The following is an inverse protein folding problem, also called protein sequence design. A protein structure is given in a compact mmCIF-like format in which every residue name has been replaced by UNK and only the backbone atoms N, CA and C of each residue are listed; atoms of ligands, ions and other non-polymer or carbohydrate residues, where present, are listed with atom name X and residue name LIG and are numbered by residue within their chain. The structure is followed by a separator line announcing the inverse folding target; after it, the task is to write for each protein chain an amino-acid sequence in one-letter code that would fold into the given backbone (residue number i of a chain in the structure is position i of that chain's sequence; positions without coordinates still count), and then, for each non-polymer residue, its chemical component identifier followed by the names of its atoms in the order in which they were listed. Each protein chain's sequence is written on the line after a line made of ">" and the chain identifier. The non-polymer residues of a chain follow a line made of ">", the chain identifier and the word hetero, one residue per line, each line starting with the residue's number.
data_IF_093916978165
#
_entry.id   IF_093916978165
#
_cell.length_a   1.000
_cell.length_b   1.000
_cell.length_c   1.000
_cell.angle_alpha   90.00
_cell.angle_beta   90.00
_cell.angle_gamma   90.00
#
_symmetry.space_group_name_H-M   'P 1'
#
loop_
_entity.id
_entity.type
_entity.pdbx_description
1 polymer ?
#
# COMPACT_ATOMS: atom_id res chain seq x y z
N UNK A 1 15.59 -48.30 42.29
CA UNK A 1 15.07 -50.04 41.05
C UNK A 1 15.43 -49.04 39.73
N UNK A 2 15.58 -50.18 39.02
CA UNK A 2 15.61 -49.89 37.32
C UNK A 2 14.80 -48.65 36.48
N UNK A 3 14.72 -48.62 35.31
CA UNK A 3 15.43 -48.34 34.65
C UNK A 3 15.19 -47.31 33.09
N UNK A 4 16.07 -47.40 32.75
CA UNK A 4 16.32 -46.51 31.19
C UNK A 4 14.77 -46.89 30.49
N UNK A 5 14.71 -45.71 29.12
CA UNK A 5 14.60 -45.69 27.45
C UNK A 5 14.10 -44.36 27.05
N UNK A 6 14.37 -44.07 25.82
CA UNK A 6 15.34 -44.19 24.56
C UNK A 6 14.76 -43.15 23.79
N UNK A 7 15.84 -41.91 22.90
CA UNK A 7 15.86 -42.73 22.14
C UNK A 7 15.68 -42.07 20.76
N UNK A 8 15.45 -41.19 19.57
CA UNK A 8 16.47 -40.25 18.88
C UNK A 8 16.51 -39.36 17.86
N UNK A 9 16.96 -38.59 17.41
CA UNK A 9 17.22 -37.24 16.11
C UNK A 9 16.73 -37.67 14.90
N UNK A 10 16.31 -36.53 14.24
CA UNK A 10 17.28 -36.02 13.91
C UNK A 10 17.07 -34.64 13.02
N UNK A 11 17.93 -33.72 12.76
CA UNK A 11 18.07 -32.71 11.98
C UNK A 11 19.02 -33.37 10.31
N UNK A 12 18.49 -32.49 8.86
CA UNK A 12 19.24 -32.23 8.28
C UNK A 12 19.43 -30.96 7.89
N UNK A 13 20.85 -31.02 7.63
CA UNK A 13 21.51 -30.00 6.76
C UNK A 13 22.21 -30.83 5.76
N UNK A 14 22.26 -29.96 4.67
CA UNK A 14 23.34 -30.48 3.15
C UNK A 14 24.30 -29.55 2.36
N UNK A 15 25.02 -29.30 2.62
CA UNK A 15 25.95 -28.55 2.07
C UNK A 15 26.64 -29.54 0.72
N UNK A 16 26.87 -29.03 -0.28
CA UNK A 16 27.93 -29.10 -1.41
C UNK A 16 29.38 -30.64 -1.42
N UNK A 17 28.98 -30.84 -2.59
CA UNK A 17 29.61 -31.56 -3.30
C UNK A 17 30.15 -31.30 -4.85
N UNK A 18 31.48 -31.76 -4.91
CA UNK A 18 32.18 -31.00 -5.80
C UNK A 18 32.58 -32.47 -7.07
N UNK A 19 32.96 -32.09 -8.01
CA UNK A 19 33.67 -32.67 -9.43
C UNK A 19 33.81 -34.33 -9.37
N UNK A 20 33.40 -34.60 -10.73
CA UNK A 20 33.61 -36.19 -11.31
C UNK A 20 33.83 -36.11 -12.87
N UNK A 21 34.89 -36.40 -13.69
CA UNK A 21 34.99 -36.56 -14.79
C UNK A 21 34.37 -38.29 -15.08
N UNK A 22 33.47 -38.13 -16.35
CA UNK A 22 33.46 -39.37 -17.07
C UNK A 22 33.63 -39.06 -18.77
N UNK A 23 34.58 -39.87 -18.94
CA UNK A 23 35.13 -39.79 -20.31
C UNK A 23 34.03 -40.48 -21.18
N UNK A 24 33.16 -40.44 -22.03
CA UNK A 24 31.82 -40.81 -22.41
C UNK A 24 32.46 -41.18 -23.81
N UNK A 25 32.62 -42.33 -24.89
CA UNK A 25 32.67 -42.69 -25.92
C UNK A 25 31.82 -42.64 -26.92
N UNK A 26 32.19 -41.72 -27.93
CA UNK A 26 30.98 -41.45 -28.94
C UNK A 26 30.75 -42.64 -30.06
N UNK A 27 30.00 -42.79 -30.15
CA UNK A 27 29.55 -43.59 -31.27
C UNK A 27 28.40 -42.71 -32.42
N UNK A 28 28.75 -42.81 -33.84
CA UNK A 28 28.10 -41.99 -34.55
C UNK A 28 26.93 -42.81 -35.12
N UNK A 29 26.25 -41.33 -35.86
CA UNK A 29 24.57 -41.66 -36.11
C UNK A 29 23.78 -41.54 -35.45
N UNK A 30 22.81 -40.90 -35.13
CA UNK A 30 21.61 -40.20 -36.02
C UNK A 30 21.32 -38.92 -35.70
N UNK A 31 21.23 -37.53 -37.06
CA UNK A 31 20.92 -36.62 -37.14
C UNK A 31 19.04 -36.81 -36.82
N UNK A 32 18.50 -36.92 -35.18
CA UNK A 32 16.79 -36.45 -35.04
C UNK A 32 16.75 -35.37 -35.07
N UNK A 33 16.07 -34.21 -35.88
CA UNK A 33 15.80 -33.22 -35.42
C UNK A 33 14.80 -33.21 -34.15
N UNK A 34 15.92 -32.70 -33.25
CA UNK A 34 15.21 -32.26 -31.89
C UNK A 34 13.98 -30.70 -32.37
N UNK A 35 13.07 -30.98 -32.52
CA UNK A 35 12.41 -30.20 -32.39
C UNK A 35 12.36 -29.49 -31.01
N UNK A 36 13.30 -28.13 -30.68
CA UNK A 36 13.40 -27.61 -29.60
C UNK A 36 12.03 -27.12 -29.33
N UNK A 37 11.01 -27.51 -28.67
CA UNK A 37 9.91 -26.98 -28.13
C UNK A 37 10.26 -25.87 -26.78
N UNK A 38 10.80 -24.53 -27.56
CA UNK A 38 11.37 -23.59 -26.89
C UNK A 38 9.66 -23.14 -26.03
N UNK A 39 9.36 -23.34 -25.06
CA UNK A 39 8.35 -23.14 -24.12
C UNK A 39 9.22 -21.51 -24.51
N UNK A 40 9.05 -20.45 -24.53
CA UNK A 40 8.80 -19.45 -23.58
C UNK A 40 8.01 -19.29 -22.84
N UNK A 41 8.28 -19.52 -21.76
CA UNK A 41 7.84 -19.13 -20.55
C UNK A 41 7.55 -17.56 -20.03
N UNK A 42 6.69 -17.32 -21.19
CA UNK A 42 5.86 -15.59 -21.39
C UNK A 42 5.88 -15.45 -19.24
N UNK A 43 6.62 -15.05 -18.62
CA UNK A 43 6.02 -14.73 -17.67
C UNK A 43 4.88 -13.58 -17.74
N UNK A 44 3.70 -14.30 -16.97
CA UNK A 44 2.70 -13.27 -16.90
C UNK A 44 3.26 -11.79 -16.13
N UNK A 45 2.68 -11.01 -17.67
CA UNK A 45 3.04 -9.75 -17.29
C UNK A 45 1.92 -9.11 -16.47
N UNK A 46 3.06 -8.19 -15.20
CA UNK A 46 2.53 -7.80 -14.14
C UNK A 46 1.21 -6.69 -14.63
N UNK A 47 -0.19 -6.80 -14.15
CA UNK A 47 -0.62 -5.71 -14.34
C UNK A 47 -0.29 -4.10 -14.14
N UNK A 48 -0.13 -3.52 -14.92
CA UNK A 48 0.29 -1.76 -15.42
C UNK A 48 -0.39 -0.94 -14.06
N UNK A 49 0.67 -0.52 -13.48
CA UNK A 49 0.06 0.39 -12.48
C UNK A 49 -0.39 1.46 -12.65
N UNK A 50 -1.18 1.82 -11.85
CA UNK A 50 -2.63 3.21 -12.20
C UNK A 50 -1.70 4.53 -12.37
N UNK A 51 -2.22 5.44 -13.13
CA UNK A 51 -1.63 6.74 -13.37
C UNK A 51 -1.21 7.46 -11.89
N UNK A 52 -0.48 8.16 -11.34
CA UNK A 52 -0.46 8.95 -10.64
C UNK A 52 -1.70 10.37 -9.95
N UNK A 53 -2.38 10.56 -10.97
CA UNK A 53 -3.25 11.38 -11.51
C UNK A 53 -4.65 10.50 -10.86
N UNK A 54 -5.08 9.57 -11.35
CA UNK A 54 -6.21 8.40 -10.61
C UNK A 54 -6.23 8.45 -9.31
N UNK A 55 -4.68 8.36 -8.78
CA UNK A 55 -5.07 8.37 -6.81
C UNK A 55 -4.65 9.72 -6.54
N UNK A 56 -3.73 10.72 -6.99
CA UNK A 56 -4.01 12.24 -6.50
C UNK A 56 -5.53 12.55 -6.83
N UNK A 57 -6.45 11.94 -7.76
CA UNK A 57 -7.85 12.56 -7.93
C UNK A 57 -8.70 11.94 -6.32
N UNK A 58 -8.33 11.16 -5.88
CA UNK A 58 -8.91 10.33 -4.44
C UNK A 58 -8.52 11.16 -3.19
N UNK A 59 -7.75 11.90 -3.03
CA UNK A 59 -7.08 12.57 -2.36
C UNK A 59 -7.43 13.72 -2.26
N UNK A 60 -7.55 14.69 -3.59
CA UNK A 60 -8.64 15.80 -3.62
C UNK A 60 -9.80 16.20 -3.38
N UNK A 61 -10.76 15.23 -4.23
CA UNK A 61 -12.37 14.51 -3.57
C UNK A 61 -12.68 14.11 -2.31
N UNK A 62 -11.58 13.34 -1.06
CA UNK A 62 -11.62 13.07 0.03
C UNK A 62 -11.20 14.76 1.06
N UNK A 63 -10.45 15.51 0.73
CA UNK A 63 -10.25 16.79 1.24
C UNK A 63 -11.25 18.06 0.36
N UNK A 64 -11.70 18.02 -0.45
CA UNK A 64 -12.41 18.70 -1.18
C UNK A 64 -13.65 19.67 0.14
N UNK A 65 -13.93 20.78 0.74
CA UNK A 65 -14.89 20.68 1.23
C UNK A 65 -16.26 21.07 0.68
N UNK A 66 -16.14 21.23 -0.85
CA UNK A 66 -17.14 21.03 -1.92
C UNK A 66 -18.08 19.91 -1.62
N UNK A 67 -17.60 18.83 -1.74
CA UNK A 67 -18.07 17.42 -1.82
C UNK A 67 -18.49 17.08 -0.34
N UNK A 68 -19.99 16.71 -0.14
CA UNK A 68 -20.44 16.15 1.26
C UNK A 68 -19.78 14.93 1.25
N UNK A 69 -19.42 14.76 2.58
CA UNK A 69 -18.99 13.48 3.46
C UNK A 69 -20.16 12.07 2.92
N UNK A 70 -21.19 12.28 2.55
CA UNK A 70 -21.47 11.12 2.49
C UNK A 70 -21.44 10.48 0.68
N UNK A 71 -20.70 11.38 -0.12
CA UNK A 71 -19.94 10.97 -1.47
C UNK A 71 -18.86 10.56 -0.91
N UNK A 72 -17.71 11.00 0.16
CA UNK A 72 -17.09 10.97 0.63
C UNK A 72 -16.57 9.81 0.98
N UNK A 73 -17.53 8.61 1.57
CA UNK A 73 -17.45 7.37 2.26
C UNK A 73 -17.49 6.67 0.85
N UNK A 74 -17.65 6.91 -0.36
CA UNK A 74 -17.42 5.83 -1.40
C UNK A 74 -15.83 5.98 -2.19
N UNK A 75 -15.01 7.19 -1.76
CA UNK A 75 -13.48 7.06 -1.88
C UNK A 75 -12.73 6.07 -0.88
N UNK A 76 -13.36 5.09 0.10
CA UNK A 76 -12.98 4.72 1.06
C UNK A 76 -13.71 3.17 1.22
N UNK A 77 -12.40 2.22 1.09
CA UNK A 77 -12.77 1.03 1.07
C UNK A 77 -13.11 0.87 2.47
N UNK A 78 -14.78 -0.24 2.08
CA UNK A 78 -15.45 -0.60 3.30
C UNK A 78 -16.00 1.06 3.91
N UNK A 79 -16.04 1.93 3.19
CA UNK A 79 -16.73 3.02 3.79
C UNK A 79 -18.12 3.22 4.06
N UNK A 80 -18.45 3.64 5.42
CA UNK A 80 -19.77 3.70 5.95
C UNK A 80 -20.43 4.88 6.83
N UNK A 81 -21.77 5.14 7.09
CA UNK A 81 -21.98 6.54 7.60
C UNK A 81 -21.67 6.72 8.85
N UNK A 82 -20.90 6.06 9.49
CA UNK A 82 -20.20 6.13 10.90
C UNK A 82 -18.88 7.20 10.62
N UNK A 83 -18.43 7.03 9.35
CA UNK A 83 -17.15 7.64 8.99
C UNK A 83 -17.14 9.26 8.48
N UNK A 84 -18.77 9.69 8.28
CA UNK A 84 -18.89 10.80 8.14
C UNK A 84 -18.16 11.79 8.62
N UNK A 85 -18.72 11.83 9.88
CA UNK A 85 -18.18 12.99 11.28
C UNK A 85 -16.48 12.70 11.28
N UNK A 86 -15.84 11.84 11.33
CA UNK A 86 -14.28 11.79 10.86
C UNK A 86 -14.05 12.77 9.63
N UNK A 87 -14.55 12.40 8.34
CA UNK A 87 -14.35 12.48 7.15
C UNK A 87 -14.93 14.74 6.96
N UNK A 88 -15.54 14.69 7.72
CA UNK A 88 -15.96 16.48 7.83
C UNK A 88 -15.16 17.02 9.03
N UNK A 89 -14.59 16.23 9.96
CA UNK A 89 -13.59 16.94 11.13
C UNK A 89 -12.31 16.91 10.43
N UNK A 90 -11.95 15.84 9.32
CA UNK A 90 -10.89 15.99 8.98
C UNK A 90 -10.83 16.84 7.43
N UNK A 91 -11.65 17.30 6.61
CA UNK A 91 -11.82 18.54 5.97
C UNK A 91 -11.82 19.74 6.48
N UNK A 92 -12.11 19.58 7.58
CA UNK A 92 -12.42 21.11 8.48
C UNK A 92 -10.64 21.35 8.86
N UNK A 93 -9.88 20.29 9.41
CA UNK A 93 -8.55 20.03 9.39
C UNK A 93 -8.18 21.03 8.67
N UNK A 94 -7.65 20.18 7.72
CA UNK A 94 -7.23 20.38 6.51
C UNK A 94 -7.11 21.77 6.29
N UNK A 95 -8.51 22.52 5.81
CA UNK A 95 -8.60 23.77 5.39
C UNK A 95 -8.00 24.64 6.85
N UNK A 96 -8.46 24.26 7.88
CA UNK A 96 -8.28 25.10 9.23
C UNK A 96 -6.63 24.91 9.29
N UNK A 97 -5.63 24.32 9.23
CA UNK A 97 -4.24 24.01 8.61
C UNK A 97 -3.93 24.51 7.70
N UNK A 98 -4.59 25.46 6.84
CA UNK A 98 -4.17 26.05 5.89
C UNK A 98 -3.82 25.27 4.40
N UNK A 99 -4.26 23.90 4.29
CA UNK A 99 -4.05 22.49 3.11
C UNK A 99 -5.38 22.87 2.29
N UNK A 100 -6.05 23.92 1.94
CA UNK A 100 -6.98 24.46 1.00
C UNK A 100 -6.46 26.07 0.47
N UNK A 101 -6.51 25.74 -0.49
CA UNK A 101 -6.08 24.86 -1.69
C UNK A 101 -4.70 23.89 -1.17
N UNK A 102 -4.20 22.93 -1.47
CA UNK A 102 -3.35 22.07 -1.11
C UNK A 102 -3.13 21.71 -2.87
N UNK A 103 -1.76 21.58 -2.84
CA UNK A 103 -1.08 20.09 -3.96
C UNK A 103 -1.30 18.41 -3.36
N UNK A 104 -1.32 17.87 -4.31
CA UNK A 104 -1.00 16.26 -4.16
C UNK A 104 -0.25 16.16 -4.92
N UNK A 105 0.79 15.49 -4.58
CA UNK A 105 1.88 14.25 -5.69
C UNK A 105 1.94 12.98 -4.95
N UNK A 106 1.74 12.02 -5.99
CA UNK A 106 2.33 10.65 -5.70
C UNK A 106 3.04 10.28 -6.39
N UNK A 107 4.53 9.22 -5.41
CA UNK A 107 5.41 9.17 -6.04
C UNK A 107 5.20 7.36 -5.10
N UNK A 108 6.63 6.89 -6.32
CA UNK A 108 6.86 5.69 -5.56
C UNK A 108 5.92 4.74 -5.73
N UNK A 109 4.76 4.84 -6.30
CA UNK A 109 3.87 3.45 -6.85
C UNK A 109 4.16 2.09 -6.86
N UNK A 110 3.96 0.99 -5.73
CA UNK A 110 4.06 -0.20 -5.79
C UNK A 110 2.79 -1.14 -5.89
N UNK A 111 2.68 -2.50 -6.36
CA UNK A 111 1.60 -3.03 -5.90
C UNK A 111 2.02 -3.39 -4.42
N UNK A 112 0.62 -3.41 -3.95
CA UNK A 112 1.15 -4.29 -2.28
C UNK A 112 1.66 -5.82 -2.28
N UNK A 113 1.92 -5.96 -1.37
CA UNK A 113 2.45 -7.68 -1.53
C UNK A 113 1.50 -7.59 0.00
N UNK A 114 1.24 -7.45 0.70
CA UNK A 114 -0.28 -7.86 1.29
C UNK A 114 -1.58 -8.02 0.90
N UNK A 115 -2.03 -7.27 -0.04
CA UNK A 115 -3.26 -7.46 -0.62
C UNK A 115 -3.37 -7.34 -2.30
N UNK A 116 -3.82 -8.46 -2.65
CA UNK A 116 -3.91 -8.51 -4.29
C UNK A 116 -4.75 -7.68 -4.69
N UNK A 117 -3.45 -6.71 -5.83
CA UNK A 117 -4.63 -5.79 -6.36
C UNK A 117 -4.63 -4.49 -5.74
N UNK A 118 -4.04 -4.30 -4.49
CA UNK A 118 -3.86 -3.05 -3.96
C UNK A 118 -2.78 -2.25 -4.28
N UNK A 119 -2.60 -0.74 -4.36
CA UNK A 119 -1.06 -0.40 -4.43
C UNK A 119 -0.65 0.62 -3.19
N UNK A 120 0.47 0.41 -2.99
CA UNK A 120 1.26 1.62 -1.95
C UNK A 120 1.89 2.88 -2.90
N UNK A 121 1.35 3.89 -2.51
CA UNK A 121 2.38 4.77 -2.91
C UNK A 121 2.47 6.07 -1.91
N UNK A 122 3.54 6.81 -2.13
CA UNK A 122 4.06 7.76 -1.54
C UNK A 122 3.66 9.49 -1.28
N UNK A 123 2.98 9.16 -0.84
CA UNK A 123 1.51 10.29 -1.23
C UNK A 123 2.32 11.86 -0.39
N UNK A 124 2.54 13.06 -0.82
CA UNK A 124 3.04 14.13 -0.46
C UNK A 124 1.99 15.39 -0.33
N UNK A 125 1.32 15.92 0.28
CA UNK A 125 0.59 16.88 0.56
C UNK A 125 1.25 18.42 1.28
N UNK A 126 1.24 19.51 0.33
CA UNK A 126 1.72 20.48 0.27
C UNK A 126 0.31 21.90 0.58
N UNK A 127 0.64 22.64 1.50
CA UNK A 127 -0.22 24.40 1.19
C UNK A 127 0.25 24.60 0.24
N UNK A 128 -0.78 25.25 -0.82
CA UNK A 128 -0.29 26.11 -1.90
C UNK A 128 -0.10 27.53 -1.80
N UNK A 129 -0.71 27.86 -0.47
CA UNK A 129 -0.18 29.14 0.29
C UNK A 129 1.08 29.38 1.23
N UNK A 130 1.47 28.03 1.24
CA UNK A 130 2.85 27.78 1.85
C UNK A 130 3.61 26.26 1.46
N UNK A 131 4.06 26.61 0.27
CA UNK A 131 4.48 24.87 -0.11
C UNK A 131 5.67 24.23 0.75
N UNK A 132 6.27 24.95 1.78
CA UNK A 132 7.13 24.44 2.76
C UNK A 132 6.37 23.47 3.97
N UNK A 133 4.79 24.43 4.38
CA UNK A 133 3.98 23.13 4.92
C UNK A 133 3.53 22.07 4.23
N UNK A 134 4.62 20.93 4.28
CA UNK A 134 3.52 20.10 3.37
C UNK A 134 4.00 18.76 4.52
N UNK A 135 3.48 17.43 3.86
CA UNK A 135 3.68 16.35 5.04
C UNK A 135 3.84 15.21 3.75
N UNK A 136 4.33 14.16 4.36
CA UNK A 136 4.93 13.12 3.40
C UNK A 136 4.64 11.66 4.10
N UNK A 137 2.93 10.74 3.39
CA UNK A 137 3.07 9.61 4.32
C UNK A 137 2.88 8.34 3.23
N UNK A 138 3.21 6.94 3.77
CA UNK A 138 2.71 6.05 2.48
C UNK A 138 1.39 5.49 2.89
N UNK A 139 0.53 5.54 1.73
CA UNK A 139 -0.90 5.04 1.52
C UNK A 139 -1.35 4.08 0.70
N UNK A 140 -1.80 3.25 1.21
CA UNK A 140 -2.24 1.74 0.14
C UNK A 140 -3.60 2.58 -0.48
N UNK A 141 -3.66 2.02 -0.98
CA UNK A 141 -5.15 2.50 -2.27
C UNK A 141 -5.40 0.28 -2.68
N UNK A 142 -7.14 0.49 -2.46
CA UNK A 142 -7.65 -0.51 -3.41
C UNK A 142 -8.54 -0.26 -4.30
N UNK A 143 -8.08 -0.85 -5.66
CA UNK A 143 -9.55 -0.78 -6.96
C UNK A 143 -10.83 -1.36 -6.84
N UNK A 144 -11.90 -0.12 -7.05
CA UNK A 144 -13.15 -0.09 -7.12
C UNK A 144 -13.15 -0.49 -8.82
N UNK A 145 -13.73 -1.00 -9.37
CA UNK A 145 -14.60 -1.20 -10.67
C UNK A 145 -13.04 -0.66 -12.02
N UNK A 146 -13.23 0.94 -12.17
CA UNK A 146 -12.55 1.56 -13.06
C UNK A 146 -12.20 2.53 -11.71
N UNK A 147 -11.89 2.39 -10.97
CA UNK A 147 -11.48 3.63 -9.72
C UNK A 147 -10.98 3.20 -8.51
N UNK A 148 -9.94 4.00 -7.88
CA UNK A 148 -9.28 3.89 -6.46
C UNK A 148 -10.03 4.46 -5.69
N UNK A 149 -10.12 3.63 -3.95
CA UNK A 149 -10.68 3.98 -2.93
C UNK A 149 -9.20 4.02 -2.08
N UNK A 150 -9.26 4.67 -0.79
CA UNK A 150 -7.86 4.85 0.02
C UNK A 150 -8.53 3.47 0.82
N UNK A 151 -7.24 2.63 0.99
CA UNK A 151 -7.74 1.20 1.66
C UNK A 151 -7.85 1.64 3.61
N UNK A 152 -8.75 0.58 3.65
CA UNK A 152 -9.21 0.47 5.04
C UNK A 152 -8.93 1.02 6.28
N UNK A 153 -7.09 0.36 5.93
CA UNK A 153 -6.43 0.52 7.03
C UNK A 153 -5.86 2.12 7.05
N UNK A 154 -5.72 2.79 5.87
CA UNK A 154 -5.10 4.22 5.84
C UNK A 154 -6.05 5.19 5.87
N UNK A 155 -7.37 4.67 5.63
CA UNK A 155 -8.28 5.41 6.08
C UNK A 155 -8.77 5.98 7.72
N UNK A 156 -8.85 4.50 8.46
CA UNK A 156 -8.61 4.51 10.16
C UNK A 156 -7.56 5.15 10.45
N UNK A 157 -6.39 6.04 9.78
CA UNK A 157 -5.11 6.73 10.18
C UNK A 157 -5.81 8.18 10.14
N UNK A 158 -6.27 8.22 8.55
CA UNK A 158 -6.79 9.74 8.62
C UNK A 158 -8.13 9.84 9.51
N UNK A 159 -8.71 9.15 9.37
CA UNK A 159 -10.19 9.34 10.42
C UNK A 159 -9.54 9.69 11.72
N UNK A 160 -8.90 9.45 12.34
CA UNK A 160 -8.44 9.04 14.00
C UNK A 160 -7.49 10.47 13.67
N UNK A 161 -6.50 11.14 12.90
CA UNK A 161 -6.27 12.05 12.67
C UNK A 161 -7.17 13.79 13.08
N UNK A 162 -8.61 13.29 12.34
CA UNK A 162 -9.46 13.89 12.29
C UNK A 162 -10.57 14.29 13.82
N UNK A 163 -10.75 13.14 14.67
CA UNK A 163 -10.87 13.05 15.44
C UNK A 163 -11.24 14.94 16.87
N UNK A 164 -11.68 14.65 17.27
CA UNK A 164 -11.50 15.97 18.66
C UNK A 164 -11.08 14.99 19.85
N UNK A 165 -9.78 15.63 20.15
CA UNK A 165 -8.79 14.58 21.05
C UNK A 165 -7.44 14.09 20.22
N UNK A 166 -7.41 13.99 19.23
CA UNK A 166 -6.49 13.66 18.00
C UNK A 166 -5.05 14.40 18.87
N UNK A 167 -3.66 14.08 18.50
CA UNK A 167 -2.72 14.84 19.04
C UNK A 167 -2.25 16.21 18.72
N UNK A 168 -3.21 17.08 17.41
CA UNK A 168 -3.44 18.59 16.97
C UNK A 168 -4.41 19.14 18.27
N UNK A 169 -5.17 18.72 18.78
CA UNK A 169 -6.41 18.77 19.69
C UNK A 169 -5.82 19.31 21.41
N UNK A 170 -4.69 19.21 21.38
CA UNK A 170 -4.31 20.47 22.77
C UNK A 170 -3.94 21.68 22.32
N UNK A 171 -4.59 22.25 21.46
CA UNK A 171 -4.64 23.57 21.16
C UNK A 171 -5.90 24.67 21.54
N UNK A 172 -6.82 24.13 22.08
CA UNK A 172 -8.35 25.75 22.83
C UNK A 172 -8.48 25.17 24.45
N UNK A 173 -7.72 25.51 25.37
CA UNK A 173 -8.37 25.50 26.38
C UNK A 173 -8.31 27.21 26.87
N UNK A 174 -9.60 27.68 26.30
CA UNK A 174 -9.39 28.92 26.91
C UNK A 174 -9.51 29.24 28.51
N UNK A 175 -8.45 29.77 28.97
CA UNK A 175 -8.15 29.83 30.56
C UNK A 175 -9.50 31.02 30.78
N UNK A 176 -10.54 30.67 32.13
CA UNK A 176 -11.76 31.44 32.52
C UNK A 176 -10.69 32.28 33.16
N UNK A 177 -10.86 33.64 33.08
CA UNK A 177 -9.89 34.35 34.33
C UNK A 177 -10.67 34.46 35.47
N UNK A 178 -9.37 34.90 36.74
CA UNK A 178 -9.85 35.37 37.95
C UNK A 178 -8.34 36.10 38.37
#
# INVERSE_FOLDING_TARGET
>A
MNPTRGTLIAVVATAIGLAGCSEHVEPPADPMPRSLLTTDAKTPAAAPLPSPDAITAVLYKIADPAVPSAQKIGLIQYGTAEDQAGLDNFTKALRDNGFNPMNVTATDLLWSAGQPGDIIATITISSVAAPDNKFTFPMEFSPIRDAWQLNRQTANLLLKLGQPGGPGASGAAPTPGR
#
